data_IF_117898977808
#
_entry.id   IF_117898977808
#
_cell.length_a   1.000
_cell.length_b   1.000
_cell.length_c   1.000
_cell.angle_alpha   90.00
_cell.angle_beta   90.00
_cell.angle_gamma   90.00
#
_symmetry.space_group_name_H-M   'P 1'
#
loop_
_entity.id
_entity.type
_entity.pdbx_description
1 polymer ?
#
# COMPACT_ATOMS: atom_id res chain seq x y z
N UNK A 1 17.31 -3.02 -21.35
CA UNK A 1 15.86 -3.27 -21.03
C UNK A 1 15.43 -1.70 -19.82
N UNK A 2 14.99 -0.86 -20.68
CA UNK A 2 14.54 0.66 -19.79
C UNK A 2 13.79 1.40 -20.62
N UNK A 3 12.22 0.41 -20.57
CA UNK A 3 11.05 1.00 -20.86
C UNK A 3 10.56 1.78 -19.89
N UNK A 4 10.46 2.84 -20.57
CA UNK A 4 9.42 3.67 -18.84
C UNK A 4 8.10 3.80 -19.20
N UNK A 5 7.96 2.87 -18.05
CA UNK A 5 6.32 2.38 -17.78
C UNK A 5 5.80 4.20 -17.32
N UNK A 6 4.44 4.15 -18.05
CA UNK A 6 4.07 4.86 -17.73
C UNK A 6 2.97 5.08 -16.70
N UNK A 7 2.91 6.21 -15.91
CA UNK A 7 1.99 6.36 -14.62
C UNK A 7 0.79 7.11 -15.21
N UNK A 8 -0.20 6.80 -14.79
CA UNK A 8 -1.29 7.63 -14.55
C UNK A 8 -2.52 8.10 -13.57
N UNK A 9 -1.51 9.57 -13.60
CA UNK A 9 -2.00 10.41 -12.28
C UNK A 9 -3.66 10.68 -12.56
N UNK A 10 -3.96 10.32 -13.53
CA UNK A 10 -5.62 10.60 -13.24
C UNK A 10 -5.93 9.93 -11.94
N UNK A 11 -7.16 10.55 -11.56
CA UNK A 11 -8.25 10.12 -10.60
C UNK A 11 -8.98 9.20 -11.46
N UNK A 12 -8.41 7.69 -10.50
CA UNK A 12 -9.35 6.04 -11.36
C UNK A 12 -10.68 6.23 -10.65
N UNK A 13 -11.35 5.55 -11.30
CA UNK A 13 -13.00 5.02 -11.08
C UNK A 13 -11.94 3.60 -10.76
N UNK A 14 -13.10 2.85 -9.75
CA UNK A 14 -13.04 1.47 -9.38
C UNK A 14 -12.54 0.65 -10.75
N UNK A 15 -11.74 -0.49 -10.45
CA UNK A 15 -11.16 -1.45 -11.43
C UNK A 15 -9.92 -0.56 -12.31
N UNK A 16 -9.67 0.45 -12.33
CA UNK A 16 -8.83 1.44 -12.77
C UNK A 16 -7.44 1.15 -11.89
N UNK A 17 -6.29 0.48 -13.23
CA UNK A 17 -4.99 1.15 -12.57
C UNK A 17 -4.56 2.36 -13.14
N UNK A 18 -3.24 3.12 -12.01
CA UNK A 18 -2.44 4.17 -12.13
C UNK A 18 -1.67 3.35 -12.73
N UNK A 19 -1.12 2.13 -12.50
CA UNK A 19 0.11 1.72 -13.26
C UNK A 19 -0.37 0.27 -13.65
N UNK A 20 0.62 -0.18 -14.77
CA UNK A 20 0.36 -1.49 -14.83
C UNK A 20 1.44 -1.87 -15.68
N UNK A 21 2.20 -2.79 -15.45
CA UNK A 21 3.29 -3.42 -16.32
C UNK A 21 3.68 -4.78 -16.24
N UNK A 22 3.78 -5.82 -17.60
CA UNK A 22 3.57 -6.88 -17.97
C UNK A 22 5.31 -6.41 -18.72
N UNK A 23 5.72 -7.52 -18.14
CA UNK A 23 7.54 -7.59 -18.47
C UNK A 23 7.50 -9.15 -18.75
N UNK A 24 8.04 -8.85 -20.03
CA UNK A 24 8.88 -10.71 -20.40
C UNK A 24 10.43 -10.60 -20.39
N UNK A 25 10.83 -11.72 -20.06
CA UNK A 25 12.32 -11.87 -19.97
C UNK A 25 12.78 -13.17 -20.28
N UNK A 26 13.16 -13.40 -21.91
CA UNK A 26 13.80 -14.61 -22.19
C UNK A 26 15.20 -14.59 -22.75
N UNK A 27 15.64 -15.87 -21.70
CA UNK A 27 17.43 -15.88 -22.19
C UNK A 27 17.72 -17.44 -22.28
N UNK A 28 18.20 -17.60 -23.52
CA UNK A 28 18.96 -18.75 -23.77
C UNK A 28 20.01 -19.18 -24.00
N UNK A 29 21.16 -20.44 -23.13
CA UNK A 29 22.26 -19.98 -23.47
C UNK A 29 22.35 -21.57 -24.36
N UNK A 30 23.33 -21.09 -25.15
CA UNK A 30 23.67 -22.77 -25.72
C UNK A 30 24.82 -23.17 -24.83
N UNK A 31 25.23 -24.75 -25.11
CA UNK A 31 25.52 -25.40 -24.37
C UNK A 31 27.16 -25.75 -24.34
N UNK A 32 27.87 -24.68 -24.87
CA UNK A 32 29.02 -24.11 -24.82
C UNK A 32 29.44 -22.62 -24.09
N UNK A 33 28.65 -22.32 -24.01
CA UNK A 33 28.43 -20.73 -23.44
C UNK A 33 28.10 -20.47 -21.62
N UNK A 34 28.88 -20.51 -20.82
CA UNK A 34 28.50 -19.89 -19.78
C UNK A 34 27.71 -18.68 -19.45
N UNK A 35 26.85 -18.70 -19.80
CA UNK A 35 25.91 -17.74 -19.92
C UNK A 35 24.82 -17.51 -18.38
N UNK A 36 24.79 -16.75 -17.87
CA UNK A 36 24.40 -16.24 -17.07
C UNK A 36 23.03 -15.35 -16.85
N UNK A 37 21.66 -15.49 -16.79
CA UNK A 37 21.07 -14.40 -16.68
C UNK A 37 20.73 -14.40 -14.87
N UNK A 38 20.30 -12.67 -14.52
CA UNK A 38 20.04 -12.40 -13.28
C UNK A 38 18.91 -11.55 -13.57
N UNK A 39 17.93 -11.69 -12.97
CA UNK A 39 16.49 -10.31 -12.95
C UNK A 39 16.07 -10.31 -11.43
N UNK A 40 15.97 -9.09 -11.12
CA UNK A 40 14.96 -8.74 -10.11
C UNK A 40 13.88 -7.48 -10.68
N UNK A 41 13.15 -7.60 -9.80
CA UNK A 41 11.90 -6.63 -9.87
C UNK A 41 11.49 -6.51 -8.30
N UNK A 42 10.85 -5.16 -8.20
CA UNK A 42 10.41 -5.08 -6.90
C UNK A 42 9.69 -3.58 -7.30
N UNK A 43 7.95 -3.74 -6.93
CA UNK A 43 7.05 -2.94 -6.71
C UNK A 43 7.06 -2.38 -5.57
N UNK A 44 7.35 -1.07 -5.29
CA UNK A 44 7.13 -0.70 -3.95
C UNK A 44 6.12 0.32 -4.02
N UNK A 45 4.67 0.44 -2.84
CA UNK A 45 3.72 1.62 -2.88
C UNK A 45 3.93 1.68 -1.42
N UNK A 46 4.37 2.97 -1.21
CA UNK A 46 3.99 3.57 0.41
C UNK A 46 2.67 4.64 -0.01
N UNK A 47 2.29 4.89 1.34
CA UNK A 47 0.93 5.90 1.46
C UNK A 47 1.02 6.25 2.85
N UNK A 48 0.69 7.60 2.44
CA UNK A 48 1.21 7.85 3.91
C UNK A 48 0.02 9.00 3.87
N UNK A 49 -1.36 9.36 4.92
CA UNK A 49 -1.97 10.21 5.11
C UNK A 49 -1.84 11.04 6.65
N UNK A 50 -1.94 12.06 6.62
CA UNK A 50 -2.78 13.04 8.02
C UNK A 50 -4.46 12.84 7.95
N UNK A 51 -4.64 12.69 8.80
CA UNK A 51 -5.97 12.25 9.45
C UNK A 51 -7.19 13.43 8.53
N UNK A 52 -8.52 13.39 7.84
CA UNK A 52 -9.21 14.17 7.39
C UNK A 52 -10.60 14.17 7.61
N UNK A 53 -11.49 15.21 6.99
CA UNK A 53 -13.16 15.06 7.16
C UNK A 53 -13.66 14.04 5.85
N UNK A 54 -14.29 13.47 6.28
CA UNK A 54 -14.59 11.89 5.45
C UNK A 54 -15.40 12.73 4.24
N UNK A 55 -16.54 14.11 4.55
CA UNK A 55 -17.36 14.47 3.90
C UNK A 55 -16.77 15.10 3.12
N UNK A 56 -16.03 14.86 2.77
CA UNK A 56 -15.23 15.79 1.41
C UNK A 56 -14.81 15.06 0.84
N UNK A 57 -14.19 13.74 0.80
CA UNK A 57 -13.76 12.65 0.27
C UNK A 57 -14.20 11.35 -0.25
N UNK A 58 -15.43 11.19 0.88
CA UNK A 58 -16.66 10.10 0.29
C UNK A 58 -17.52 10.13 -0.91
N UNK A 59 -17.52 10.16 -1.42
CA UNK A 59 -18.66 9.80 -2.61
C UNK A 59 -19.68 9.20 -2.24
N UNK A 60 -19.38 7.92 -1.72
CA UNK A 60 -20.83 7.02 -0.69
C UNK A 60 -20.74 7.42 0.13
N UNK A 61 -22.36 8.24 0.77
CA UNK A 61 -23.39 8.79 1.57
C UNK A 61 -23.18 7.71 2.55
N UNK A 62 -22.81 6.76 2.53
CA UNK A 62 -23.08 5.59 3.60
C UNK A 62 -21.63 5.08 4.44
N UNK A 63 -20.58 5.86 4.20
CA UNK A 63 -19.37 5.17 4.37
C UNK A 63 -18.84 5.83 5.08
N UNK A 64 -19.01 6.70 5.92
CA UNK A 64 -18.85 7.67 7.13
C UNK A 64 -19.71 7.10 8.40
N UNK A 65 -18.48 5.95 8.74
CA UNK A 65 -18.73 5.02 9.67
C UNK A 65 -18.51 6.14 11.49
N UNK A 66 -17.27 6.51 11.02
CA UNK A 66 -16.25 7.32 11.88
C UNK A 66 -16.11 8.94 12.69
N UNK A 67 -17.21 9.06 12.66
CA UNK A 67 -17.56 10.18 13.60
C UNK A 67 -17.26 11.47 12.00
N UNK A 68 -17.47 10.75 10.82
CA UNK A 68 -17.11 11.87 9.58
C UNK A 68 -15.31 11.86 9.72
N UNK A 69 -14.60 11.41 10.20
CA UNK A 69 -13.31 11.16 9.96
C UNK A 69 -12.71 10.02 9.39
N UNK A 70 -11.42 10.81 8.64
CA UNK A 70 -10.60 9.56 8.38
C UNK A 70 -9.45 9.51 9.02
N UNK A 71 -8.63 8.68 10.12
CA UNK A 71 -7.80 8.43 10.60
C UNK A 71 -6.33 8.45 9.60
N UNK A 72 -5.40 9.12 10.14
CA UNK A 72 -4.26 8.73 9.48
C UNK A 72 -3.62 7.14 9.09
N UNK A 73 -3.21 7.23 8.34
CA UNK A 73 -1.86 5.84 8.21
C UNK A 73 -0.43 5.92 7.33
N UNK A 74 0.28 5.16 7.30
CA UNK A 74 1.44 4.76 7.24
C UNK A 74 1.67 3.35 6.39
N UNK A 75 1.17 3.34 5.51
CA UNK A 75 0.96 1.52 5.00
C UNK A 75 1.82 1.98 3.64
N UNK A 76 2.78 0.70 4.32
CA UNK A 76 4.01 0.11 2.92
C UNK A 76 3.99 -1.14 2.80
N UNK A 77 3.59 -1.30 1.03
CA UNK A 77 3.53 -2.37 0.14
C UNK A 77 4.95 -2.44 -0.38
N UNK A 78 5.78 -3.90 -0.59
CA UNK A 78 6.69 -3.96 -1.66
C UNK A 78 6.33 -5.31 -1.81
N UNK A 79 6.48 -5.93 -3.12
CA UNK A 79 6.06 -6.97 -3.56
C UNK A 79 7.82 -7.44 -4.70
N UNK A 80 7.94 -9.03 -5.65
CA UNK A 80 8.78 -8.12 -5.75
C UNK A 80 9.20 -9.93 -6.33
N UNK A 81 9.95 -10.07 -7.71
CA UNK A 81 10.68 -11.47 -7.70
C UNK A 81 11.81 -11.39 -8.01
N UNK A 82 12.97 -12.77 -8.33
CA UNK A 82 14.23 -12.27 -8.38
C UNK A 82 14.62 -13.69 -9.13
N UNK A 83 15.35 -13.95 -9.95
CA UNK A 83 15.41 -14.78 -11.54
C UNK A 83 17.18 -14.80 -11.01
N UNK A 84 18.18 -16.24 -10.35
CA UNK A 84 19.34 -16.14 -10.91
C UNK A 84 19.71 -17.54 -11.84
N UNK A 85 20.26 -17.43 -13.30
CA UNK A 85 20.55 -18.99 -13.85
C UNK A 85 20.64 -18.83 -15.08
N UNK A 86 19.89 -19.84 -15.75
CA UNK A 86 20.62 -20.07 -17.61
C UNK A 86 19.06 -20.89 -18.02
N UNK A 87 18.83 -20.55 -19.04
CA UNK A 87 18.06 -20.88 -20.02
C UNK A 87 16.36 -20.51 -19.18
N UNK A 88 16.05 -19.15 -18.88
CA UNK A 88 14.96 -19.06 -18.31
C UNK A 88 13.81 -17.87 -19.20
N UNK A 89 12.38 -18.89 -19.12
CA UNK A 89 11.79 -17.86 -19.58
C UNK A 89 10.73 -17.43 -18.65
N UNK A 90 10.86 -15.60 -18.16
CA UNK A 90 9.79 -15.11 -17.03
C UNK A 90 8.88 -14.07 -17.63
N UNK A 91 8.06 -14.52 -17.13
CA UNK A 91 6.89 -13.13 -17.21
C UNK A 91 6.50 -12.62 -15.51
N UNK A 92 6.65 -11.64 -15.80
CA UNK A 92 6.32 -10.65 -14.60
C UNK A 92 4.86 -9.57 -14.78
N UNK A 93 4.23 -9.61 -13.58
CA UNK A 93 2.99 -8.40 -14.13
C UNK A 93 3.03 -7.42 -12.81
N UNK A 94 2.81 -6.46 -12.80
CA UNK A 94 2.80 -5.45 -11.05
C UNK A 94 1.71 -4.55 -12.25
N UNK A 95 0.62 -4.30 -10.95
CA UNK A 95 -0.80 -3.23 -11.14
C UNK A 95 -0.41 -2.73 -9.67
N UNK A 96 -0.92 -1.80 -9.72
CA UNK A 96 -1.68 -0.46 -8.74
C UNK A 96 -2.29 0.46 -8.88
N UNK A 97 -3.52 0.70 -8.28
CA UNK A 97 -4.45 2.27 -8.45
C UNK A 97 -4.43 3.16 -7.29
N UNK A 98 -3.64 3.74 -6.88
CA UNK A 98 -2.83 4.06 -5.80
C UNK A 98 -3.74 5.81 -6.10
N UNK A 99 -3.91 6.06 -7.36
CA UNK A 99 -4.43 7.66 -7.35
C UNK A 99 -6.16 7.36 -8.05
N UNK A 100 -6.95 7.83 -6.73
CA UNK A 100 -8.26 7.88 -7.03
C UNK A 100 -9.55 8.67 -6.60
N UNK A 101 -10.24 9.33 -7.12
CA UNK A 101 -11.38 10.05 -7.11
C UNK A 101 -11.69 9.90 -5.68
N UNK A 102 -12.00 9.04 -4.85
CA UNK A 102 -12.34 9.46 -3.79
C UNK A 102 -12.01 8.11 -2.72
N UNK A 103 -12.26 8.70 -1.46
CA UNK A 103 -11.67 7.67 -0.75
C UNK A 103 -12.25 6.31 0.11
N UNK A 104 -13.08 6.58 -0.68
CA UNK A 104 -14.28 5.26 -0.61
C UNK A 104 -13.67 4.06 -1.67
N UNK A 105 -12.78 4.36 -2.68
CA UNK A 105 -12.53 3.43 -3.58
C UNK A 105 -11.18 2.98 -3.00
N UNK A 106 -11.04 1.21 -2.89
CA UNK A 106 -9.70 0.81 -1.77
C UNK A 106 -8.57 0.84 -2.99
N UNK A 107 -7.70 1.18 -1.94
CA UNK A 107 -5.76 0.29 -2.32
C UNK A 107 -5.53 -0.53 -2.85
N UNK A 108 -4.88 -1.24 -4.03
CA UNK A 108 -4.83 -2.21 -4.58
C UNK A 108 -3.36 -1.97 -5.66
N UNK A 109 -2.21 -2.88 -4.39
CA UNK A 109 -1.20 -3.49 -5.26
C UNK A 109 -1.00 -4.91 -5.64
N UNK A 110 -1.03 -5.03 -6.47
CA UNK A 110 -0.84 -6.98 -7.11
C UNK A 110 0.70 -7.26 -7.98
N UNK A 111 1.26 -8.33 -8.08
CA UNK A 111 2.14 -8.38 -8.41
C UNK A 111 2.14 -10.09 -8.51
N UNK A 112 2.43 -10.27 -9.81
CA UNK A 112 2.91 -11.75 -10.26
C UNK A 112 3.88 -12.14 -10.73
N UNK A 113 4.54 -13.31 -10.89
CA UNK A 113 5.42 -14.17 -11.33
C UNK A 113 5.09 -15.37 -11.78
N UNK A 114 5.36 -15.53 -13.64
CA UNK A 114 5.74 -16.82 -13.69
C UNK A 114 6.90 -17.03 -14.31
N UNK A 115 7.82 -18.37 -14.40
CA UNK A 115 9.23 -18.70 -14.87
C UNK A 115 8.77 -20.31 -14.86
N UNK A 116 10.27 -20.62 -15.97
CA UNK A 116 10.27 -21.67 -16.08
C UNK A 116 11.96 -21.69 -16.42
N UNK A 117 12.87 -22.49 -15.37
CA UNK A 117 14.23 -22.32 -15.84
C UNK A 117 15.53 -22.86 -15.38
N UNK A 118 16.50 -23.33 -15.86
CA UNK A 118 17.63 -23.58 -14.71
C UNK A 118 18.25 -22.82 -13.66
N UNK A 119 17.81 -22.72 -12.47
CA UNK A 119 18.93 -21.33 -11.17
C UNK A 119 18.09 -21.61 -10.14
N UNK A 120 17.89 -20.67 -9.75
CA UNK A 120 17.35 -20.08 -8.33
C UNK A 120 16.15 -19.11 -8.58
N UNK A 121 15.46 -19.21 -8.16
CA UNK A 121 13.93 -18.39 -8.49
C UNK A 121 13.37 -17.74 -6.88
N UNK A 122 12.80 -16.21 -6.55
CA UNK A 122 12.68 -15.90 -5.49
C UNK A 122 11.25 -15.49 -6.12
N UNK A 123 10.05 -15.26 -4.79
CA UNK A 123 8.77 -14.38 -5.05
C UNK A 123 8.82 -14.17 -3.35
N UNK A 124 8.61 -12.54 -3.37
CA UNK A 124 8.29 -12.34 -1.55
C UNK A 124 7.12 -10.84 -1.42
N UNK A 125 6.59 -10.83 -0.29
CA UNK A 125 5.85 -9.60 -0.02
C UNK A 125 6.24 -9.25 1.15
N UNK A 126 6.18 -8.24 1.03
CA UNK A 126 6.52 -7.17 2.44
C UNK A 126 5.69 -6.74 2.64
N UNK A 127 4.90 -6.07 3.86
CA UNK A 127 3.57 -5.30 4.31
C UNK A 127 4.31 -4.87 5.68
N UNK A 128 4.04 -3.42 5.92
CA UNK A 128 3.78 -3.01 7.13
C UNK A 128 2.50 -2.15 7.14
N UNK A 129 1.44 -2.13 7.89
CA UNK A 129 0.44 -1.69 8.10
C UNK A 129 0.40 -0.77 9.31
N UNK A 130 0.14 0.75 9.20
CA UNK A 130 0.39 1.32 10.44
C UNK A 130 -1.12 2.35 10.29
N UNK A 131 -2.23 1.67 10.69
CA UNK A 131 -3.18 2.68 10.41
C UNK A 131 -3.65 2.63 12.01
N UNK A 132 -4.57 4.29 11.98
CA UNK A 132 -5.11 5.10 12.91
C UNK A 132 -6.31 4.67 13.46
N UNK A 133 -6.71 4.90 14.49
CA UNK A 133 -8.62 4.95 14.47
C UNK A 133 -8.61 6.53 15.23
N UNK A 134 -10.00 6.65 15.04
CA UNK A 134 -10.71 8.01 15.35
C UNK A 134 -10.99 7.73 16.92
N UNK A 135 -10.36 9.52 17.49
CA UNK A 135 -10.37 9.83 18.87
C UNK A 135 -11.94 9.73 19.14
N UNK A 136 -11.91 9.94 20.73
CA UNK A 136 -12.85 10.85 21.12
C UNK A 136 -13.19 12.01 20.22
N UNK A 137 -13.95 12.55 19.56
CA UNK A 137 -14.38 13.85 18.99
C UNK A 137 -15.06 14.56 19.70
N UNK A 138 -14.32 15.46 20.34
CA UNK A 138 -15.26 16.70 20.80
C UNK A 138 -15.77 17.83 19.98
N UNK A 139 -16.94 18.45 20.16
CA UNK A 139 -16.82 19.64 19.05
C UNK A 139 -17.02 20.99 20.29
N UNK A 140 -15.99 21.65 20.07
CA UNK A 140 -15.52 22.51 21.08
C UNK A 140 -17.09 23.71 20.75
N UNK A 141 -17.62 24.20 21.76
CA UNK A 141 -18.19 25.60 21.24
C UNK A 141 -17.60 26.47 20.26
N UNK A 142 -18.01 27.85 19.91
CA UNK A 142 -17.59 28.56 18.92
C UNK A 142 -16.84 29.65 19.76
N UNK A 143 -15.35 29.34 20.36
CA UNK A 143 -14.55 30.08 21.16
C UNK A 143 -13.66 30.71 20.12
N UNK A 144 -13.78 32.30 19.94
CA UNK A 144 -12.77 33.27 19.37
C UNK A 144 -12.25 32.90 17.84
N UNK A 145 -12.17 31.74 16.88
CA UNK A 145 -12.28 32.17 15.60
C UNK A 145 -13.49 31.90 14.40
N UNK A 146 -15.02 31.87 15.22
CA UNK A 146 -15.95 32.06 14.68
C UNK A 146 -16.18 30.69 13.44
N UNK A 147 -15.19 29.30 13.53
CA UNK A 147 -15.73 28.36 12.55
C UNK A 147 -15.60 27.20 14.18
N UNK A 148 -16.64 26.03 13.66
CA UNK A 148 -16.37 25.04 14.03
C UNK A 148 -14.89 24.53 14.16
N UNK A 149 -14.35 24.36 15.76
CA UNK A 149 -12.92 23.46 15.35
C UNK A 149 -13.38 21.78 16.38
N UNK A 150 -12.48 20.86 15.48
CA UNK A 150 -12.40 19.54 15.77
C UNK A 150 -11.44 19.23 16.93
N UNK A 151 -11.69 19.08 18.09
CA UNK A 151 -10.86 18.54 19.61
C UNK A 151 -11.39 16.89 19.38
N UNK A 152 -9.64 16.49 19.47
CA UNK A 152 -9.73 14.87 19.62
C UNK A 152 -8.82 14.62 21.14
N UNK A 153 -9.66 13.50 21.69
CA UNK A 153 -9.16 13.38 22.95
C UNK A 153 -8.72 11.81 22.08
N UNK A 154 -7.30 11.62 22.98
CA UNK A 154 -6.58 10.19 22.84
C UNK A 154 -7.45 9.17 24.23
N UNK A 155 -8.11 8.19 23.64
CA UNK A 155 -8.15 7.72 25.35
C UNK A 155 -7.14 6.72 25.63
N UNK A 156 -6.24 6.31 24.65
CA UNK A 156 -4.93 5.52 25.43
C UNK A 156 -3.81 5.75 26.18
N UNK A 157 -3.81 7.50 25.80
CA UNK A 157 -2.68 8.16 26.61
C UNK A 157 -3.48 9.12 27.13
N UNK A 158 -4.40 9.55 27.10
CA UNK A 158 -5.59 10.50 28.11
C UNK A 158 -4.71 11.53 27.98
N UNK A 159 -4.55 12.14 26.79
CA UNK A 159 -4.05 13.54 26.02
C UNK A 159 -4.60 14.00 24.84
N UNK A 160 -5.27 14.93 24.53
CA UNK A 160 -6.01 15.41 23.73
C UNK A 160 -6.14 17.25 23.79
N UNK A 161 -6.88 18.11 22.85
CA UNK A 161 -6.77 19.44 22.67
C UNK A 161 -7.94 19.83 23.87
N UNK A 162 -8.13 18.84 25.05
CA UNK A 162 -9.32 19.42 25.98
C UNK A 162 -8.59 20.05 27.13
N UNK A 163 -8.82 21.42 27.36
CA UNK A 163 -8.48 21.98 28.98
C UNK A 163 -8.98 21.04 29.54
N UNK A 164 -8.26 20.69 30.67
CA UNK A 164 -8.18 20.03 32.00
C UNK A 164 -8.41 21.00 33.28
N UNK A 165 -9.82 20.66 34.08
CA UNK A 165 -9.53 21.97 35.36
C UNK A 165 -8.03 22.62 35.42
N UNK A 166 -6.74 21.71 34.94
CA UNK A 166 -5.24 21.86 35.66
C UNK A 166 -4.47 22.00 35.06
N UNK A 167 -4.85 21.65 33.51
CA UNK A 167 -3.66 21.43 32.30
C UNK A 167 -4.46 21.51 30.92
N UNK A 168 -3.51 21.90 29.97
CA UNK A 168 -3.00 21.44 28.79
C UNK A 168 -2.68 20.54 28.24
N UNK A 169 -3.09 19.25 28.02
CA UNK A 169 -2.68 17.72 28.43
C UNK A 169 -2.29 17.94 26.54
N UNK A 170 -1.59 17.93 26.16
CA UNK A 170 -0.65 18.94 24.50
C UNK A 170 -0.74 17.06 23.72
N UNK A 171 -1.58 16.56 22.34
CA UNK A 171 -1.17 15.87 21.48
C UNK A 171 -2.31 15.65 20.37
N UNK A 172 -1.67 14.91 19.55
CA UNK A 172 -2.37 15.33 17.95
C UNK A 172 -4.04 14.16 18.29
N UNK A 173 -4.42 13.57 19.18
CA UNK A 173 -5.59 13.20 19.57
C UNK A 173 -6.31 11.76 18.76
N UNK A 174 -5.05 11.66 17.46
CA UNK A 174 -5.15 10.37 16.96
C UNK A 174 -4.40 9.03 18.03
N UNK A 175 -4.75 7.93 17.76
CA UNK A 175 -4.73 6.91 18.21
C UNK A 175 -4.63 5.51 17.32
N UNK A 176 -3.34 4.65 17.81
CA UNK A 176 -3.03 3.71 16.55
C UNK A 176 -4.03 2.35 16.71
N UNK A 177 -4.63 2.40 15.63
CA UNK A 177 -5.51 1.16 15.40
C UNK A 177 -5.40 0.10 15.62
N UNK A 178 -3.85 -0.04 14.09
CA UNK A 178 -3.22 -1.45 13.53
C UNK A 178 -1.69 -0.75 13.33
N UNK A 179 -1.18 -2.06 13.77
CA UNK A 179 0.31 -2.04 13.31
C UNK A 179 1.05 -3.63 12.90
N UNK A 180 0.76 -3.91 11.74
CA UNK A 180 0.54 -5.01 11.20
C UNK A 180 2.15 -5.19 10.10
N UNK A 181 2.96 -6.52 10.50
CA UNK A 181 3.99 -6.68 9.62
C UNK A 181 3.79 -7.86 9.27
N UNK A 182 3.57 -8.07 7.70
CA UNK A 182 3.92 -9.54 7.19
C UNK A 182 5.18 -9.62 6.42
N UNK A 183 5.72 -10.64 6.23
CA UNK A 183 6.73 -11.14 5.38
C UNK A 183 6.43 -12.26 5.14
N UNK A 184 6.71 -12.52 3.60
CA UNK A 184 6.78 -13.92 3.15
C UNK A 184 7.42 -14.05 1.80
N UNK A 185 8.47 -15.17 1.88
CA UNK A 185 9.70 -15.52 0.53
C UNK A 185 9.49 -17.21 0.32
N UNK A 186 8.97 -16.88 -0.80
CA UNK A 186 9.27 -17.84 -1.75
C UNK A 186 10.44 -18.43 -2.53
N UNK A 187 10.97 -19.59 -2.31
CA UNK A 187 12.14 -19.83 -3.47
C UNK A 187 12.44 -21.26 -3.74
N UNK A 188 12.70 -21.47 -5.10
CA UNK A 188 13.05 -22.71 -5.63
C UNK A 188 14.09 -22.55 -6.42
N UNK A 189 14.85 -23.90 -6.82
CA UNK A 189 16.66 -23.93 -7.08
C UNK A 189 16.60 -25.11 -8.03
N UNK A 190 17.42 -25.19 -8.63
CA UNK A 190 17.38 -26.59 -9.75
C UNK A 190 17.13 -26.06 -11.49
N UNK A 191 16.59 -27.25 -11.77
CA UNK A 191 15.54 -27.17 -12.91
C UNK A 191 14.45 -26.93 -12.65
N UNK A 192 13.38 -26.00 -12.70
CA UNK A 192 12.04 -25.21 -12.43
C UNK A 192 11.25 -25.50 -13.81
N UNK A 193 10.59 -26.54 -14.02
CA UNK A 193 9.56 -26.81 -14.86
C UNK A 193 8.64 -25.78 -14.76
N UNK A 194 7.72 -25.01 -13.80
CA UNK A 194 7.26 -24.00 -13.57
C UNK A 194 7.35 -23.51 -12.33
N UNK A 195 7.61 -22.11 -12.24
CA UNK A 195 7.14 -21.64 -10.91
C UNK A 195 6.25 -20.59 -10.97
N UNK A 196 5.69 -20.36 -10.32
CA UNK A 196 4.47 -19.06 -9.97
C UNK A 196 4.04 -18.61 -8.93
N UNK A 197 3.58 -17.47 -8.94
CA UNK A 197 3.59 -17.00 -7.36
C UNK A 197 2.60 -15.29 -7.82
N UNK A 198 1.47 -15.38 -7.11
CA UNK A 198 0.60 -14.12 -7.43
C UNK A 198 0.66 -13.79 -6.10
N UNK A 199 0.49 -12.52 -5.64
CA UNK A 199 0.50 -11.48 -4.60
C UNK A 199 -0.22 -10.49 -4.88
N UNK A 200 -1.23 -9.96 -3.65
CA UNK A 200 -2.41 -8.82 -4.02
C UNK A 200 -2.57 -8.57 -2.68
N UNK A 201 -2.61 -7.35 -2.43
CA UNK A 201 -3.23 -6.61 -0.91
C UNK A 201 -4.29 -5.90 -1.60
N UNK A 202 -5.17 -5.45 -0.54
CA UNK A 202 -5.91 -4.57 -1.31
C UNK A 202 -6.83 -4.22 0.64
N UNK A 203 -6.31 -2.39 0.34
CA UNK A 203 -6.75 -1.88 1.91
C UNK A 203 -8.31 -1.24 1.45
N UNK A 204 -9.14 -1.48 2.96
CA UNK A 204 -10.79 -1.77 3.34
C UNK A 204 -11.30 0.12 2.70
N UNK A 205 -10.32 1.09 2.49
CA UNK A 205 -10.80 2.46 2.57
C UNK A 205 -9.44 3.51 2.27
N UNK A 206 -9.16 3.81 1.08
CA UNK A 206 -8.06 4.99 0.85
C UNK A 206 -8.76 6.41 1.76
N UNK A 207 -7.41 6.28 2.82
CA UNK A 207 -7.81 7.35 4.15
C UNK A 207 -7.03 8.95 3.35
N UNK A 208 -6.95 8.69 1.82
CA UNK A 208 -5.96 9.87 1.68
C UNK A 208 -6.42 11.45 1.27
#
# INVERSE_FOLDING_TARGET
FNEMQSMDTGNKVVNQDNFKSTEQFDYVSFEDAMGRATTSESLLLDLVSQGSVAADRFICPFATGDNGIIPPYCNVYEMGSSFTGSQVSEITQANTNFIAKSADVPTEAAYSVGLSGTGSAAAWINTHIMEGRTAGVDFGDYFETGYPEYHFWNYDMNTGWIYTDDDVVGGLGFMQGVDLVYKEKTTASGVIEAFSKSMAIQDGVRRL
#
